data_IF_165959678466
#
_entry.id   IF_165959678466
#
_cell.length_a   1.000
_cell.length_b   1.000
_cell.length_c   1.000
_cell.angle_alpha   90.00
_cell.angle_beta   90.00
_cell.angle_gamma   90.00
#
_symmetry.space_group_name_H-M   'P 1'
#
loop_
_entity.id
_entity.type
_entity.pdbx_description
1 polymer ?
#
# COMPACT_ATOMS: atom_id res chain seq x y z
N UNK A 1 -7.04 13.64 -3.67
CA UNK A 1 -6.25 13.01 -2.79
C UNK A 1 -4.91 13.75 -2.82
N UNK A 2 -3.99 14.16 -3.56
CA UNK A 2 -2.68 14.82 -3.84
C UNK A 2 -2.90 15.67 -2.72
N UNK A 3 -3.98 17.11 -2.67
CA UNK A 3 -3.54 18.14 -1.74
C UNK A 3 -3.75 16.92 -0.58
N UNK A 4 -4.89 16.14 -0.04
CA UNK A 4 -4.55 15.48 1.13
C UNK A 4 -3.32 15.16 1.93
N UNK A 5 -2.78 14.13 0.51
CA UNK A 5 -1.66 13.75 1.44
C UNK A 5 -0.57 14.65 1.45
N UNK A 6 -0.25 16.04 0.89
CA UNK A 6 0.27 17.07 1.02
C UNK A 6 0.19 17.52 2.40
N UNK A 7 -1.04 17.69 2.86
CA UNK A 7 -1.67 18.39 3.69
C UNK A 7 -1.04 17.26 5.43
N UNK A 8 -1.04 16.17 4.94
CA UNK A 8 -0.54 15.08 5.67
C UNK A 8 0.64 14.81 6.13
N UNK A 9 1.29 15.17 5.14
CA UNK A 9 2.97 15.15 4.89
C UNK A 9 3.25 16.46 5.82
N UNK A 10 2.70 17.43 5.64
CA UNK A 10 3.04 18.86 5.97
C UNK A 10 2.77 18.60 7.63
N UNK A 11 1.81 17.80 8.04
CA UNK A 11 1.98 17.37 9.77
C UNK A 11 2.84 15.97 10.17
N UNK A 12 4.22 15.98 9.31
CA UNK A 12 4.74 15.12 9.79
C UNK A 12 4.02 13.39 9.75
N UNK A 13 3.10 12.90 8.82
CA UNK A 13 2.56 11.92 9.04
C UNK A 13 3.31 10.81 7.83
N UNK A 14 3.57 10.09 8.42
CA UNK A 14 4.45 8.66 7.45
C UNK A 14 3.57 8.50 6.51
N UNK A 15 3.53 8.75 5.08
CA UNK A 15 3.46 8.23 4.03
C UNK A 15 4.21 7.18 3.01
N UNK A 16 3.30 6.39 3.26
CA UNK A 16 3.87 4.79 1.74
C UNK A 16 3.10 4.90 0.87
N UNK A 17 3.39 5.09 -0.36
CA UNK A 17 2.52 4.84 -1.91
C UNK A 17 3.17 3.70 -2.41
N UNK A 18 2.51 2.51 -2.95
CA UNK A 18 2.52 1.47 -3.87
C UNK A 18 2.07 1.78 -5.31
N UNK A 19 2.22 1.79 -5.93
CA UNK A 19 1.69 1.67 -7.62
C UNK A 19 2.18 0.73 -8.87
N UNK A 20 1.35 0.38 -9.61
CA UNK A 20 2.06 -0.48 -10.54
C UNK A 20 2.25 1.10 -11.64
N UNK A 21 1.86 1.74 -12.18
CA UNK A 21 2.00 2.91 -12.65
C UNK A 21 3.15 3.80 -12.26
N UNK A 22 3.63 4.56 -13.34
CA UNK A 22 4.56 5.50 -12.96
C UNK A 22 3.72 6.93 -12.03
N UNK A 23 4.72 7.21 -11.00
CA UNK A 23 4.07 7.97 -10.41
C UNK A 23 4.99 9.63 -9.98
N UNK A 24 4.70 10.54 -11.43
CA UNK A 24 5.33 11.61 -11.51
C UNK A 24 5.76 13.05 -10.38
N UNK A 25 5.19 12.71 -9.57
CA UNK A 25 5.26 13.80 -7.86
C UNK A 25 5.30 12.67 -7.01
N UNK A 26 6.20 11.84 -6.85
CA UNK A 26 6.12 11.32 -5.41
C UNK A 26 5.97 12.11 -4.51
N UNK A 27 5.27 11.28 -3.14
CA UNK A 27 4.96 12.08 -1.35
C UNK A 27 4.87 11.07 -0.63
N UNK A 28 5.80 11.43 0.05
CA UNK A 28 6.57 10.18 1.21
C UNK A 28 7.16 9.06 0.55
N UNK A 29 7.36 7.97 1.40
CA UNK A 29 7.48 6.92 0.50
C UNK A 29 7.43 6.61 -0.36
N UNK A 30 7.64 6.38 -2.05
CA UNK A 30 6.79 5.86 -2.90
C UNK A 30 7.72 4.64 -3.69
N UNK A 31 7.26 3.74 -3.94
CA UNK A 31 7.54 2.79 -4.60
C UNK A 31 6.69 2.16 -6.02
N UNK A 32 7.08 2.28 -7.68
CA UNK A 32 6.78 2.06 -8.21
C UNK A 32 7.26 1.01 -9.54
N UNK A 33 6.65 0.43 -10.16
CA UNK A 33 7.06 -0.15 -11.13
C UNK A 33 7.36 0.69 -12.69
N UNK A 34 7.20 1.85 -12.52
CA UNK A 34 7.02 2.65 -13.50
C UNK A 34 6.47 2.08 -14.88
N UNK A 35 5.59 1.69 -14.88
CA UNK A 35 4.48 1.23 -16.15
C UNK A 35 3.54 1.90 -16.38
N UNK A 36 3.51 2.06 -18.25
CA UNK A 36 2.52 2.93 -18.86
C UNK A 36 1.25 2.59 -17.91
N UNK A 37 0.35 3.78 -17.99
CA UNK A 37 -1.10 3.07 -17.63
C UNK A 37 -2.11 3.17 -18.34
N UNK A 38 -1.85 3.09 -19.72
CA UNK A 38 -3.00 2.91 -20.44
C UNK A 38 -2.30 1.35 -20.25
N UNK A 39 -1.27 0.51 -20.41
CA UNK A 39 -0.99 -0.48 -20.92
C UNK A 39 -1.76 -1.57 -19.78
N UNK A 40 -1.02 -1.04 -18.26
CA UNK A 40 -2.07 -1.59 -17.23
C UNK A 40 -3.57 -1.51 -17.28
N UNK A 41 -4.20 -0.54 -17.93
CA UNK A 41 -5.81 -0.62 -17.59
C UNK A 41 -6.15 -1.71 -19.13
N UNK A 42 -5.48 -1.93 -20.05
CA UNK A 42 -5.77 -3.70 -20.72
C UNK A 42 -5.88 -4.50 -19.75
N UNK A 43 -5.77 -5.12 -18.65
CA UNK A 43 -5.02 -6.23 -17.80
C UNK A 43 -5.84 -6.04 -16.68
N UNK A 44 -5.83 -4.69 -15.65
CA UNK A 44 -5.82 -4.49 -14.69
C UNK A 44 -6.63 -3.28 -14.47
N UNK A 45 -8.32 -3.65 -13.95
CA UNK A 45 -8.90 -1.75 -14.21
C UNK A 45 -8.64 -1.00 -12.48
N UNK A 46 -8.25 -0.17 -12.42
CA UNK A 46 -7.62 0.85 -11.37
C UNK A 46 -8.51 0.93 -10.26
N UNK A 47 -7.89 0.63 -8.98
CA UNK A 47 -8.30 -0.12 -7.73
C UNK A 47 -7.33 1.05 -6.86
N UNK A 48 -7.79 1.53 -5.94
CA UNK A 48 -7.21 2.22 -4.64
C UNK A 48 -7.52 1.59 -3.18
N UNK A 49 -6.39 0.98 -2.71
CA UNK A 49 -6.42 0.29 -1.23
C UNK A 49 -5.68 1.50 -0.20
N UNK A 50 -6.44 1.94 0.99
CA UNK A 50 -5.97 2.82 1.72
C UNK A 50 -5.78 2.60 3.22
N UNK A 51 -4.94 2.26 4.23
CA UNK A 51 -4.93 1.89 5.70
C UNK A 51 -4.21 3.13 6.34
N UNK A 52 -5.06 3.57 7.09
CA UNK A 52 -4.76 4.76 8.19
C UNK A 52 -4.47 4.08 9.59
N UNK A 53 -3.24 4.84 10.09
CA UNK A 53 -3.47 3.63 11.27
C UNK A 53 -3.56 2.94 12.03
N UNK A 54 -3.84 1.84 11.28
CA UNK A 54 -4.59 0.55 11.37
C UNK A 54 -6.14 1.24 12.80
N UNK A 55 -6.37 1.92 12.07
CA UNK A 55 -7.93 2.32 12.55
C UNK A 55 -9.15 2.59 11.07
N UNK A 56 -8.82 2.41 10.20
CA UNK A 56 -9.87 2.80 8.82
C UNK A 56 -8.90 2.27 7.87
N UNK A 57 -9.81 1.69 6.75
CA UNK A 57 -9.27 1.41 5.46
C UNK A 57 -10.47 1.56 3.94
N UNK A 58 -9.88 2.28 3.57
CA UNK A 58 -10.40 2.68 2.30
C UNK A 58 -10.21 1.61 1.04
N UNK A 59 -10.97 0.88 0.22
CA UNK A 59 -11.20 0.22 -1.12
C UNK A 59 -11.87 0.37 -1.41
N UNK A 60 -11.59 0.22 -3.07
CA UNK A 60 -12.54 0.70 -4.50
C UNK A 60 -11.84 1.30 -5.55
N UNK A 61 -12.92 0.68 -6.39
CA UNK A 61 -12.52 1.17 -7.94
C UNK A 61 -12.07 2.54 -7.47
N UNK A 62 -11.33 3.32 -8.19
CA UNK A 62 -10.48 4.04 -8.94
C UNK A 62 -10.80 5.09 -10.14
N UNK A 63 -11.82 4.32 -10.82
CA UNK A 63 -12.18 4.50 -11.95
C UNK A 63 -13.21 5.93 -11.82
N UNK A 64 -13.66 6.76 -12.73
CA UNK A 64 -14.26 8.20 -12.72
C UNK A 64 -15.37 7.41 -12.86
N UNK A 65 -16.10 5.91 -13.80
CA UNK A 65 -17.54 5.56 -13.95
C UNK A 65 -17.78 4.75 -12.56
N UNK A 66 -18.67 5.44 -12.10
CA UNK A 66 -19.76 4.34 -11.13
C UNK A 66 -18.71 3.65 -9.50
N UNK A 67 -17.57 4.27 -9.68
CA UNK A 67 -16.65 3.69 -8.68
C UNK A 67 -17.46 3.74 -7.26
N UNK A 68 -17.42 2.15 -6.62
CA UNK A 68 -18.00 2.12 -5.13
C UNK A 68 -16.20 2.20 -4.40
N UNK A 69 -16.99 2.51 -3.38
CA UNK A 69 -15.84 2.33 -2.58
C UNK A 69 -16.40 1.85 -1.04
N UNK A 70 -15.77 1.03 -0.53
CA UNK A 70 -15.79 0.35 1.10
C UNK A 70 -15.33 1.37 1.71
N UNK A 71 -15.73 2.02 2.96
CA UNK A 71 -15.11 2.56 4.19
C UNK A 71 -15.83 1.98 5.10
N UNK A 72 -14.56 1.25 5.79
CA UNK A 72 -14.98 0.26 7.52
C UNK A 72 -13.68 0.71 8.08
N UNK A 73 -14.29 0.31 9.42
CA UNK A 73 -12.86 0.22 10.43
C UNK A 73 -13.81 -1.50 10.77
N UNK A 74 -14.07 -2.10 10.36
CA UNK A 74 -13.81 -3.20 10.81
C UNK A 74 -12.53 -4.26 10.57
N UNK A 75 -11.91 -4.72 11.89
CA UNK A 75 -10.98 -4.92 12.14
C UNK A 75 -10.16 -6.38 10.99
N UNK A 76 -11.25 -7.17 10.88
CA UNK A 76 -11.14 -8.00 9.80
C UNK A 76 -10.14 -7.79 8.37
N UNK A 77 -11.10 -6.60 7.73
CA UNK A 77 -11.13 -6.50 6.54
C UNK A 77 -9.84 -5.25 6.62
N UNK A 78 -9.46 -4.45 7.40
CA UNK A 78 -8.34 -3.69 7.79
C UNK A 78 -7.31 -4.23 7.68
N UNK A 79 -6.72 -5.44 8.10
CA UNK A 79 -5.91 -6.33 8.29
C UNK A 79 -6.03 -6.59 6.63
N UNK A 80 -6.33 -7.39 6.65
CA UNK A 80 -6.85 -8.04 5.11
C UNK A 80 -6.14 -6.81 4.06
N UNK A 81 -7.04 -5.41 4.46
CA UNK A 81 -5.85 -4.55 3.47
C UNK A 81 -4.43 -4.50 3.68
N UNK A 82 -4.19 -4.26 5.15
CA UNK A 82 -2.72 -4.16 5.43
C UNK A 82 -1.77 -4.86 5.14
N UNK A 83 -2.31 -6.49 5.30
CA UNK A 83 -1.93 -7.95 4.43
C UNK A 83 -1.24 -7.85 3.23
N UNK A 84 -2.44 -6.97 2.28
CA UNK A 84 -2.22 -6.52 0.87
C UNK A 84 -1.47 -6.39 0.25
N UNK A 85 -1.37 -4.78 1.14
CA UNK A 85 -0.49 -3.93 1.03
C UNK A 85 0.99 -4.09 0.97
N UNK A 86 1.97 -4.98 2.40
CA UNK A 86 2.97 -5.02 2.83
C UNK A 86 3.07 -6.42 1.52
N UNK A 87 2.64 -7.30 1.25
CA UNK A 87 2.59 -8.23 0.09
C UNK A 87 2.90 -7.76 -1.13
N UNK A 88 2.39 -6.74 -1.79
CA UNK A 88 2.73 -6.01 -3.06
C UNK A 88 4.13 -4.83 -3.30
N UNK A 89 4.22 -4.22 -2.00
CA UNK A 89 5.90 -4.06 -1.27
C UNK A 89 6.19 -4.89 -1.26
N UNK A 90 6.25 -6.02 -0.45
CA UNK A 90 7.57 -6.86 -0.42
C UNK A 90 7.88 -7.99 -1.89
N UNK A 91 6.60 -8.18 -2.93
CA UNK A 91 6.70 -8.64 -4.21
C UNK A 91 7.83 -7.62 -4.91
N UNK A 92 7.32 -5.64 -4.73
CA UNK A 92 8.53 -5.00 -5.56
C UNK A 92 9.75 -5.14 -4.91
N UNK A 93 10.07 -5.42 -3.58
CA UNK A 93 11.44 -5.69 -3.35
C UNK A 93 11.90 -6.37 -4.06
N UNK A 94 11.37 -7.63 -3.62
CA UNK A 94 12.17 -8.51 -4.86
C UNK A 94 12.82 -8.20 -6.19
N UNK A 95 11.56 -7.88 -7.06
CA UNK A 95 11.15 -7.50 -8.26
C UNK A 95 12.25 -6.35 -9.07
N UNK A 96 12.37 -5.35 -8.17
CA UNK A 96 13.08 -4.25 -8.13
C UNK A 96 14.23 -4.13 -7.14
N UNK A 97 14.86 -5.25 -6.68
CA UNK A 97 15.86 -5.72 -6.30
C UNK A 97 16.41 -4.51 -5.00
N UNK A 98 15.24 -4.25 -3.87
CA UNK A 98 15.87 -3.38 -2.57
C UNK A 98 14.85 -3.96 -1.64
N UNK A 99 15.64 -3.62 -0.45
CA UNK A 99 14.81 -4.57 1.01
C UNK A 99 13.88 -3.62 1.10
N UNK A 100 12.62 -4.13 1.04
CA UNK A 100 11.39 -3.47 1.57
C UNK A 100 11.01 -3.75 3.12
N UNK A 101 11.74 -4.42 3.91
CA UNK A 101 12.17 -4.29 5.22
C UNK A 101 11.42 -3.10 5.93
N UNK A 102 12.44 -1.98 5.89
CA UNK A 102 12.39 -0.49 6.44
C UNK A 102 10.67 -0.29 5.97
N UNK A 103 10.26 0.03 5.13
CA UNK A 103 8.83 -0.14 4.53
C UNK A 103 7.73 -0.83 5.29
N UNK A 104 7.45 -2.47 5.30
CA UNK A 104 6.76 -3.09 5.68
C UNK A 104 7.00 -3.07 7.35
N UNK A 105 7.99 -3.09 7.96
CA UNK A 105 7.89 -3.61 9.67
C UNK A 105 6.69 -2.69 10.56
N UNK A 106 7.03 -1.06 9.76
CA UNK A 106 6.36 0.13 10.53
C UNK A 106 4.55 -0.40 10.42
N UNK A 107 4.24 -1.05 9.25
CA UNK A 107 2.95 -1.06 8.84
C UNK A 107 2.54 -2.42 9.25
N UNK A 108 3.52 -3.06 10.01
CA UNK A 108 3.08 -4.49 10.59
C UNK A 108 2.51 -4.27 12.06
N UNK A 109 1.35 -5.23 12.75
CA UNK A 109 0.98 -5.53 13.54
C UNK A 109 1.91 -5.46 14.77
N UNK A 110 2.83 -6.63 14.68
CA UNK A 110 3.93 -6.77 15.73
C UNK A 110 4.97 -6.99 14.66
N UNK A 111 5.64 -6.15 14.12
CA UNK A 111 7.30 -6.44 13.79
C UNK A 111 8.46 -7.01 13.70
N UNK A 112 8.51 -7.35 15.33
CA UNK A 112 9.43 -8.17 16.06
C UNK A 112 9.27 -9.62 16.16
N UNK A 113 7.78 -10.06 15.73
CA UNK A 113 8.04 -11.51 15.43
C UNK A 113 8.15 -11.96 13.98
N UNK A 114 9.28 -12.34 14.06
CA UNK A 114 9.55 -13.08 12.57
C UNK A 114 9.42 -13.95 12.85
N UNK A 115 8.37 -14.55 11.62
CA UNK A 115 8.34 -15.87 10.94
C UNK A 115 9.58 -17.10 11.17
N UNK A 116 10.66 -16.49 10.62
CA UNK A 116 11.60 -17.57 10.51
C UNK A 116 12.32 -17.84 11.73
N UNK A 117 12.27 -17.05 12.74
CA UNK A 117 11.89 -17.30 14.66
C UNK A 117 11.50 -18.23 14.60
N UNK A 118 10.14 -18.78 14.35
CA UNK A 118 8.66 -19.40 14.48
C UNK A 118 9.45 -20.75 13.92
N UNK A 119 9.37 -20.70 12.47
CA UNK A 119 9.86 -22.03 11.67
C UNK A 119 11.12 -22.52 12.37
N UNK A 120 11.70 -22.05 12.59
CA UNK A 120 13.67 -22.76 13.14
C UNK A 120 13.12 -23.15 14.53
N UNK A 121 11.91 -22.95 15.04
CA UNK A 121 11.39 -23.99 16.24
C UNK A 121 10.74 -25.36 15.79
N UNK A 122 10.63 -25.69 14.79
CA UNK A 122 9.78 -26.81 14.38
C UNK A 122 10.68 -27.52 13.29
#
# INVERSE_FOLDING_TARGET
MKKELKTAEARDVNIVIFSFSRIKKPIGTTISYDLDEKDLNEIWKPKVVLVVDNKLTIMGSSSQQSARAVWTSNPAIMKIASDYIILDITLAGQRLNFDPNPIVKQMMSHPDIHLENLLAKI
#
